data_IF_854683116853
#
_entry.id   IF_854683116853
#
_cell.length_a   1.000
_cell.length_b   1.000
_cell.length_c   1.000
_cell.angle_alpha   90.00
_cell.angle_beta   90.00
_cell.angle_gamma   90.00
#
_symmetry.space_group_name_H-M   'P 1'
#
loop_
_entity.id
_entity.type
_entity.pdbx_description
1 polymer ?
#
# COMPACT_ATOMS: atom_id res chain seq x y z
N UNK A 1 -4.13 0.06 1.91
CA UNK A 1 -4.03 -1.49 2.22
C UNK A 1 -4.03 -2.12 0.88
N UNK A 2 -5.09 -1.92 -0.33
CA UNK A 2 -5.18 -2.98 -1.51
C UNK A 2 -3.68 -2.93 -2.31
N UNK A 3 -2.88 -2.38 -2.07
CA UNK A 3 -1.26 -2.39 -2.66
C UNK A 3 -0.51 -3.54 -2.19
N UNK A 4 -0.51 -2.90 -0.63
CA UNK A 4 -0.19 -4.54 0.05
C UNK A 4 -0.49 -5.50 -0.05
N UNK A 5 -1.83 -5.60 -0.37
CA UNK A 5 -1.72 -7.16 -0.71
C UNK A 5 -1.95 -7.51 -2.11
N UNK A 6 -1.42 -7.01 -2.98
CA UNK A 6 -1.43 -6.82 -4.41
C UNK A 6 0.25 -7.57 -4.67
N UNK A 7 0.92 -6.87 -3.66
CA UNK A 7 2.52 -7.36 -3.75
C UNK A 7 2.63 -8.52 -2.88
N UNK A 8 1.71 -9.17 -2.05
CA UNK A 8 1.38 -10.62 -0.88
C UNK A 8 0.97 -11.25 -2.49
N UNK A 9 -0.12 -10.93 -2.65
CA UNK A 9 -0.76 -11.87 -3.72
C UNK A 9 0.38 -12.26 -5.10
N UNK A 10 1.44 -11.16 -5.45
CA UNK A 10 2.26 -11.49 -6.57
C UNK A 10 3.18 -12.13 -6.07
N UNK A 11 3.52 -12.31 -4.72
CA UNK A 11 4.46 -13.65 -4.04
C UNK A 11 3.84 -14.92 -4.18
N UNK A 12 2.08 -14.90 -3.44
CA UNK A 12 1.92 -16.43 -2.92
C UNK A 12 0.79 -16.45 -3.94
N UNK A 13 0.19 -15.87 -4.42
CA UNK A 13 -1.06 -16.12 -5.35
C UNK A 13 -1.05 -17.65 -5.74
N UNK A 14 -2.25 -18.15 -6.63
CA UNK A 14 -2.08 -19.18 -7.48
C UNK A 14 -1.08 -18.75 -8.64
N UNK A 15 -0.10 -19.94 -9.30
CA UNK A 15 0.57 -19.65 -10.04
C UNK A 15 -0.56 -19.99 -11.35
N UNK A 16 -1.54 -20.41 -11.61
CA UNK A 16 -2.40 -20.75 -12.75
C UNK A 16 -2.91 -19.31 -13.15
N UNK A 17 -3.44 -18.35 -11.61
CA UNK A 17 -3.66 -17.35 -12.47
C UNK A 17 -2.89 -16.46 -12.23
N UNK A 18 -1.64 -16.14 -11.81
CA UNK A 18 -0.76 -15.30 -11.94
C UNK A 18 -0.11 -15.23 -13.43
N UNK A 19 -0.22 -16.81 -13.81
CA UNK A 19 0.21 -16.87 -15.22
C UNK A 19 -0.34 -15.65 -15.99
N UNK A 20 -1.44 -15.18 -15.69
CA UNK A 20 -2.36 -14.42 -17.26
C UNK A 20 -2.31 -13.12 -16.68
N UNK A 21 -1.18 -12.53 -15.46
CA UNK A 21 -1.57 -11.64 -15.17
C UNK A 21 -0.29 -10.42 -15.93
N UNK A 22 -0.49 -9.71 -16.24
CA UNK A 22 0.23 -8.92 -17.49
C UNK A 22 1.59 -7.97 -16.39
N UNK A 23 1.03 -7.17 -15.51
CA UNK A 23 1.91 -6.87 -14.74
C UNK A 23 0.54 -5.84 -13.21
N UNK A 24 1.57 -5.55 -12.60
CA UNK A 24 1.35 -5.27 -11.25
C UNK A 24 1.43 -3.45 -11.15
N UNK A 25 0.44 -2.85 -11.27
CA UNK A 25 0.10 -0.85 -10.55
C UNK A 25 0.06 -0.88 -9.76
N UNK A 26 1.34 -0.24 -8.46
CA UNK A 26 0.92 0.01 -7.66
C UNK A 26 0.35 1.50 -7.38
N UNK A 27 0.10 1.98 -6.79
CA UNK A 27 0.06 3.95 -5.56
C UNK A 27 0.33 3.92 -4.21
N UNK A 28 1.30 3.91 -4.18
CA UNK A 28 1.73 4.10 -2.38
C UNK A 28 0.85 2.89 -1.79
N UNK A 29 1.89 1.80 -2.03
CA UNK A 29 1.25 0.45 -1.52
C UNK A 29 1.82 0.54 0.47
N UNK A 30 0.79 -0.35 0.73
CA UNK A 30 1.08 -0.23 2.63
C UNK A 30 2.00 -1.31 3.12
N UNK A 31 3.19 -1.08 2.66
CA UNK A 31 4.40 -1.87 3.28
C UNK A 31 4.49 -1.98 4.72
N UNK A 32 4.64 -0.98 5.17
CA UNK A 32 4.74 -0.05 7.25
C UNK A 32 3.74 0.94 7.09
N UNK A 33 3.60 0.90 8.23
CA UNK A 33 3.05 2.06 8.97
C UNK A 33 3.94 3.64 8.39
N UNK A 34 3.47 4.99 8.21
CA UNK A 34 4.53 5.86 8.64
C UNK A 34 4.83 6.13 10.18
N UNK A 35 6.28 6.58 9.99
CA UNK A 35 6.89 6.44 11.70
C UNK A 35 6.07 7.19 12.78
N UNK A 36 5.24 7.85 12.79
CA UNK A 36 4.29 8.81 13.42
C UNK A 36 3.05 8.29 13.87
N UNK A 37 2.61 6.92 12.77
CA UNK A 37 1.59 5.86 13.12
C UNK A 37 1.70 4.92 13.37
N UNK A 38 2.91 4.44 13.57
CA UNK A 38 3.87 2.81 13.78
C UNK A 38 2.99 2.81 15.43
N UNK A 39 2.07 1.60 15.51
CA UNK A 39 1.49 1.39 16.84
C UNK A 39 2.49 0.65 17.15
N UNK A 40 2.67 0.88 18.66
CA UNK A 40 4.08 0.14 19.93
C UNK A 40 3.61 -1.72 19.62
N UNK A 41 4.75 -2.04 19.88
CA UNK A 41 4.74 -3.81 20.02
C UNK A 41 3.94 -3.78 20.66
N UNK A 42 3.58 -3.50 21.80
CA UNK A 42 2.37 -4.04 23.12
C UNK A 42 0.93 -4.28 22.69
N UNK A 43 0.87 -2.74 21.57
CA UNK A 43 -0.40 -2.89 20.85
C UNK A 43 -0.92 -3.76 19.78
N UNK A 44 0.62 -3.98 19.19
CA UNK A 44 0.39 -5.33 18.01
C UNK A 44 0.11 -6.29 18.81
N UNK A 45 1.11 -6.65 19.77
CA UNK A 45 0.60 -7.71 20.84
C UNK A 45 -0.71 -8.21 20.93
N UNK A 46 -1.33 -7.03 21.88
CA UNK A 46 -2.41 -7.42 22.21
C UNK A 46 -3.59 -7.18 21.23
N UNK A 47 -3.46 -6.71 19.96
CA UNK A 47 -4.41 -6.60 18.98
C UNK A 47 -4.38 -7.36 18.18
N UNK A 48 -3.45 -8.52 18.20
CA UNK A 48 -3.26 -9.91 17.67
C UNK A 48 -4.37 -10.80 18.90
N UNK A 49 -4.04 -10.82 19.68
CA UNK A 49 -4.85 -11.34 20.73
C UNK A 49 -6.25 -11.36 20.77
N UNK A 50 -6.46 -9.65 20.55
CA UNK A 50 -7.71 -9.57 20.70
C UNK A 50 -8.38 -9.73 19.15
N UNK A 51 -7.40 -9.83 18.36
CA UNK A 51 -7.82 -10.74 16.92
C UNK A 51 -8.22 -12.17 16.96
N UNK A 52 -7.45 -12.79 17.69
CA UNK A 52 -7.93 -14.09 17.64
C UNK A 52 -9.46 -14.88 19.12
N UNK A 53 -9.51 -13.94 20.25
CA UNK A 53 -10.55 -13.97 20.73
C UNK A 53 -11.94 -13.06 20.10
N UNK A 54 -11.95 -12.49 19.71
CA UNK A 54 -13.16 -11.67 18.92
C UNK A 54 -12.53 -11.08 17.73
N UNK A 55 -12.34 -12.47 17.02
CA UNK A 55 -12.33 -11.73 15.31
C UNK A 55 -13.17 -10.55 14.67
N UNK A 56 -14.43 -10.93 14.67
CA UNK A 56 -15.69 -9.87 14.12
C UNK A 56 -16.05 -8.82 14.75
N UNK A 57 -15.06 -8.19 15.84
CA UNK A 57 -15.87 -7.73 16.49
C UNK A 57 -15.02 -6.12 15.44
N UNK A 58 -15.95 -5.20 15.84
CA UNK A 58 -15.65 -3.95 14.69
C UNK A 58 -14.26 -2.71 15.56
N UNK A 59 -13.74 -2.49 14.88
CA UNK A 59 -13.02 -1.43 15.19
C UNK A 59 -12.90 -0.31 14.58
N UNK A 60 -13.13 0.78 14.49
CA UNK A 60 -13.05 2.22 13.32
C UNK A 60 -11.78 2.94 14.19
N UNK A 61 -10.78 3.43 13.26
CA UNK A 61 -9.73 3.87 13.22
C UNK A 61 -9.89 5.21 12.34
N UNK A 62 -10.14 6.52 12.62
CA UNK A 62 -10.43 7.47 11.89
C UNK A 62 -9.17 8.00 11.00
N UNK A 63 -8.87 8.25 10.45
CA UNK A 63 -7.44 8.76 9.18
C UNK A 63 -7.93 10.06 9.34
N UNK A 64 -6.91 10.88 9.52
CA UNK A 64 -6.93 12.29 9.03
C UNK A 64 -6.79 12.62 7.48
N UNK A 65 -8.09 12.94 7.14
CA UNK A 65 -7.95 13.72 5.32
C UNK A 65 -7.36 14.26 5.17
N UNK A 66 -6.02 14.87 6.10
CA UNK A 66 -4.93 15.81 5.61
C UNK A 66 -3.74 15.09 5.43
N UNK A 67 -3.40 13.95 5.65
CA UNK A 67 -2.80 13.08 5.65
C UNK A 67 -2.83 12.42 4.06
N UNK A 68 -4.30 12.58 3.31
CA UNK A 68 -4.31 11.45 2.35
C UNK A 68 -3.90 12.56 1.29
N UNK A 69 -4.93 13.78 0.87
CA UNK A 69 -3.94 15.34 0.05
C UNK A 69 -3.98 16.38 0.57
N UNK A 70 -3.36 17.33 -0.02
CA UNK A 70 -3.33 18.90 0.63
C UNK A 70 -4.68 19.60 -0.37
N UNK A 71 -5.38 18.90 -1.09
CA UNK A 71 -6.07 19.69 -1.74
C UNK A 71 -7.43 19.36 -1.19
N UNK A 72 -8.18 20.45 -0.44
CA UNK A 72 -9.57 20.53 0.48
C UNK A 72 -10.48 19.89 -0.07
N UNK A 73 -10.89 20.28 -1.55
CA UNK A 73 -11.42 19.11 -2.07
C UNK A 73 -11.64 17.75 -2.37
N UNK A 74 -10.72 17.26 -2.12
CA UNK A 74 -10.38 15.76 -1.94
C UNK A 74 -10.39 15.40 -0.18
N UNK A 75 -10.21 16.09 0.21
CA UNK A 75 -10.22 15.93 1.83
C UNK A 75 -11.43 15.70 2.22
N UNK A 76 -12.40 16.59 1.61
CA UNK A 76 -14.12 17.09 1.88
C UNK A 76 -14.81 15.50 0.81
N UNK A 77 -14.21 15.54 0.25
CA UNK A 77 -15.05 14.38 -0.75
C UNK A 77 -14.91 12.81 0.07
N UNK A 78 -13.58 12.36 0.66
CA UNK A 78 -13.23 11.69 1.23
C UNK A 78 -14.02 11.39 2.47
N UNK A 79 -14.32 12.67 3.52
CA UNK A 79 -15.08 12.79 4.77
C UNK A 79 -16.57 12.25 4.14
N UNK A 80 -17.04 12.50 3.31
CA UNK A 80 -18.44 12.68 3.18
C UNK A 80 -18.86 11.24 2.18
N UNK A 81 -17.59 10.35 2.23
CA UNK A 81 -18.19 9.26 1.27
C UNK A 81 -18.18 8.20 2.47
N UNK A 82 -19.34 7.52 2.59
CA UNK A 82 -19.86 6.77 3.21
C UNK A 82 -19.17 5.22 3.05
N UNK A 83 -18.53 5.07 2.03
CA UNK A 83 -17.63 4.17 2.06
C UNK A 83 -15.94 4.41 2.22
N UNK A 84 -15.79 5.05 2.67
CA UNK A 84 -14.83 5.49 3.45
C UNK A 84 -14.78 6.01 4.83
N UNK A 85 -15.35 4.31 5.36
CA UNK A 85 -15.90 4.01 6.92
C UNK A 85 -14.63 3.60 8.02
N UNK A 86 -13.58 3.56 7.73
CA UNK A 86 -12.34 3.49 8.12
C UNK A 86 -12.23 1.91 9.58
N UNK A 87 -12.97 1.51 9.36
CA UNK A 87 -13.63 0.27 9.67
C UNK A 87 -13.26 -1.13 9.42
N UNK A 88 -13.30 -1.53 10.46
CA UNK A 88 -12.37 -3.19 10.25
C UNK A 88 -12.40 -3.89 11.29
N UNK A 89 -12.24 -5.06 10.85
CA UNK A 89 -12.46 -6.11 12.23
C UNK A 89 -11.54 -6.53 12.75
N UNK A 90 -10.99 -6.60 14.02
CA UNK A 90 -9.82 -6.94 14.66
C UNK A 90 -8.79 -8.50 14.22
N UNK A 91 -9.85 -9.55 13.45
CA UNK A 91 -8.91 -10.46 12.59
C UNK A 91 -8.21 -9.28 11.61
N UNK A 92 -9.36 -8.72 10.42
CA UNK A 92 -8.72 -8.53 9.74
C UNK A 92 -7.78 -7.04 9.65
N UNK A 93 -7.60 -5.92 10.65
CA UNK A 93 -6.40 -5.63 11.30
C UNK A 93 -5.21 -5.87 11.60
N UNK A 94 -5.38 -7.41 11.96
CA UNK A 94 -4.48 -8.41 12.85
C UNK A 94 -3.53 -8.61 11.45
N UNK A 95 -4.80 -9.23 10.17
CA UNK A 95 -3.62 -9.71 9.35
C UNK A 95 -2.94 -8.65 8.46
N UNK A 96 -3.43 -7.22 8.59
CA UNK A 96 -2.89 -6.23 7.98
C UNK A 96 -1.84 -5.78 8.86
N UNK A 97 -1.41 -5.82 10.14
CA UNK A 97 0.08 -6.28 10.55
C UNK A 97 0.64 -7.11 10.24
N UNK A 98 0.42 -8.62 10.05
CA UNK A 98 1.15 -9.69 9.78
C UNK A 98 1.53 -9.23 8.66
N UNK A 99 0.67 -9.08 7.37
CA UNK A 99 1.14 -8.29 5.92
C UNK A 99 2.40 -7.18 5.86
N UNK A 100 2.01 -6.14 6.88
CA UNK A 100 3.10 -5.13 6.69
C UNK A 100 4.40 -5.84 7.41
N UNK A 101 4.38 -6.74 8.55
CA UNK A 101 5.48 -7.27 9.29
C UNK A 101 6.28 -8.50 8.22
N UNK A 102 5.81 -8.83 7.15
CA UNK A 102 6.38 -9.98 6.19
C UNK A 102 6.97 -9.04 4.81
N UNK A 103 6.34 -8.22 5.01
CA UNK A 103 6.55 -6.77 3.49
C UNK A 103 8.19 -5.85 3.58
N UNK A 104 7.74 -5.80 5.05
CA UNK A 104 8.94 -4.94 5.68
C UNK A 104 9.69 -5.61 6.06
N UNK A 105 10.12 -6.95 6.28
CA UNK A 105 10.92 -7.28 6.53
C UNK A 105 11.90 -8.16 5.24
N UNK A 106 11.16 -7.57 4.32
CA UNK A 106 11.91 -8.34 3.17
C UNK A 106 11.71 -9.65 2.77
N UNK A 107 10.79 -10.34 4.04
CA UNK A 107 10.84 -11.91 3.42
C UNK A 107 9.97 -12.53 2.69
N UNK A 108 9.17 -11.28 1.88
CA UNK A 108 7.87 -11.28 0.52
C UNK A 108 8.77 -11.79 -0.64
N UNK A 109 9.14 -12.73 -0.86
CA UNK A 109 9.64 -12.80 -2.57
C UNK A 109 8.97 -13.19 -3.31
N UNK A 110 8.73 -12.03 -4.57
CA UNK A 110 7.91 -12.05 -5.55
C UNK A 110 8.71 -12.79 -6.47
N UNK A 111 8.43 -14.05 -7.47
CA UNK A 111 9.30 -15.09 -8.69
C UNK A 111 8.99 -14.20 -9.75
N UNK A 112 10.32 -13.77 -10.68
CA UNK A 112 10.55 -12.96 -11.97
C UNK A 112 9.90 -13.04 -13.13
N UNK A 113 9.72 -14.60 -13.02
CA UNK A 113 8.76 -15.77 -13.99
C UNK A 113 7.43 -15.92 -13.70
N UNK A 114 6.56 -15.50 -12.70
CA UNK A 114 5.37 -15.84 -12.29
C UNK A 114 4.50 -15.24 -13.55
N UNK A 115 4.61 -14.52 -14.07
CA UNK A 115 3.39 -13.30 -14.62
C UNK A 115 3.10 -13.89 -16.17
N UNK A 116 2.02 -12.80 -16.87
CA UNK A 116 2.48 -13.03 -18.50
C UNK A 116 3.28 -13.29 -18.96
N UNK A 117 3.60 -14.84 -19.87
CA UNK A 117 4.80 -14.91 -20.68
C UNK A 117 6.23 -15.19 -20.14
N UNK A 118 5.69 -16.04 -18.60
CA UNK A 118 6.80 -16.03 -18.15
C UNK A 118 7.86 -14.86 -17.25
N UNK A 119 7.22 -13.52 -17.39
CA UNK A 119 7.74 -12.63 -16.76
C UNK A 119 6.63 -11.48 -15.81
N UNK A 120 7.12 -11.24 -14.72
CA UNK A 120 6.74 -10.88 -13.87
C UNK A 120 7.20 -9.10 -14.01
N UNK A 121 6.32 -7.96 -14.36
CA UNK A 121 6.34 -7.03 -14.16
C UNK A 121 5.52 -6.12 -13.21
N UNK A 122 6.27 -5.09 -12.61
CA UNK A 122 5.68 -4.35 -11.12
C UNK A 122 5.75 -2.79 -11.18
N UNK A 123 5.02 -1.95 -11.44
CA UNK A 123 5.53 -0.34 -11.34
C UNK A 123 4.90 -0.23 -10.05
N UNK A 124 5.64 0.45 -9.74
CA UNK A 124 5.01 1.15 -8.17
C UNK A 124 5.35 2.74 -8.13
N UNK A 125 4.49 3.71 -7.98
CA UNK A 125 4.56 5.00 -7.47
C UNK A 125 4.54 4.97 -5.80
N UNK A 126 5.02 6.29 -5.47
CA UNK A 126 5.17 6.55 -4.41
C UNK A 126 5.13 7.95 -3.56
N UNK A 127 4.61 8.80 -3.10
CA UNK A 127 4.75 10.00 -3.04
C UNK A 127 5.69 10.34 -1.15
N UNK A 128 7.03 11.01 -1.75
CA UNK A 128 7.70 11.19 -0.37
C UNK A 128 7.23 12.12 0.31
N UNK A 129 6.32 12.54 0.89
CA UNK A 129 5.99 13.25 1.64
C UNK A 129 4.80 12.38 2.55
N UNK A 130 4.05 11.20 2.15
CA UNK A 130 3.09 10.42 2.06
C UNK A 130 3.13 10.96 3.77
N UNK A 131 1.86 11.15 4.69
CA UNK A 131 1.85 10.69 5.92
C UNK A 131 0.77 9.33 6.48
N UNK A 132 0.35 8.68 5.77
CA UNK A 132 -0.04 7.39 5.70
C UNK A 132 0.45 6.28 5.82
N UNK A 133 1.41 6.08 4.54
CA UNK A 133 2.27 4.63 4.47
C UNK A 133 3.59 5.61 4.55
N UNK A 134 4.42 4.41 4.65
CA UNK A 134 5.75 4.98 5.08
C UNK A 134 6.88 4.52 3.51
N UNK A 135 6.94 5.93 3.09
CA UNK A 135 7.64 5.72 1.73
C UNK A 135 8.58 4.94 1.87
N UNK A 136 9.60 4.99 2.99
CA UNK A 136 11.01 4.43 2.83
C UNK A 136 10.91 3.35 3.06
N UNK A 137 9.57 2.77 3.52
CA UNK A 137 10.13 0.82 3.06
C UNK A 137 9.32 0.22 1.91
N UNK A 138 8.48 1.42 1.17
CA UNK A 138 8.17 0.99 0.02
C UNK A 138 9.55 1.35 -0.89
N UNK A 139 10.63 1.89 -0.76
CA UNK A 139 11.87 1.93 -1.49
C UNK A 139 12.83 1.00 -0.94
N UNK A 140 12.77 0.24 -0.03
CA UNK A 140 13.57 -0.39 0.59
C UNK A 140 12.79 -2.02 0.12
N UNK A 141 11.79 -1.85 0.03
CA UNK A 141 11.29 -3.23 -0.60
C UNK A 141 11.00 -3.42 -2.44
N UNK A 142 11.40 -2.50 -3.09
CA UNK A 142 11.60 -2.28 -4.45
C UNK A 142 13.12 -2.18 -4.52
N UNK A 143 14.09 -1.41 -3.76
CA UNK A 143 15.45 -2.36 -3.94
C UNK A 143 15.70 -3.59 -3.86
N UNK A 144 15.18 -3.89 -2.55
CA UNK A 144 15.76 -5.90 -2.49
C UNK A 144 14.75 -6.39 -3.33
N UNK A 145 13.53 -6.15 -4.68
CA UNK A 145 12.96 -7.26 -4.92
C UNK A 145 14.24 -7.75 -5.98
N UNK A 146 13.58 -8.84 -6.31
CA UNK A 146 14.64 -9.67 -7.20
C UNK A 146 13.87 -9.77 -8.96
N UNK A 147 12.50 -8.89 -8.71
CA UNK A 147 12.01 -8.57 -10.44
C UNK A 147 12.74 -8.00 -10.91
N UNK A 148 13.11 -8.71 -12.63
CA UNK A 148 13.93 -7.97 -13.66
C UNK A 148 12.77 -6.55 -13.93
N UNK A 149 11.93 -7.10 -14.29
CA UNK A 149 11.15 -5.33 -15.06
C UNK A 149 10.16 -5.20 -13.77
N UNK A 150 11.35 -4.03 -13.24
CA UNK A 150 10.24 -3.27 -12.01
C UNK A 150 10.92 -1.74 -12.67
N UNK A 151 9.73 -1.03 -12.04
CA UNK A 151 10.15 0.82 -11.95
C UNK A 151 9.49 1.12 -10.42
N UNK A 152 10.52 2.26 -9.83
CA UNK A 152 9.72 2.59 -8.94
C UNK A 152 10.05 4.19 -9.29
N UNK A 153 8.65 4.98 -9.17
CA UNK A 153 8.67 6.15 -9.36
C UNK A 153 8.26 6.94 -7.93
N UNK A 154 9.33 7.86 -7.80
CA UNK A 154 9.31 9.11 -6.46
C UNK A 154 8.56 9.97 -7.38
N UNK A 155 7.15 10.37 -6.29
CA UNK A 155 6.82 11.68 -6.55
C UNK A 155 7.35 13.33 -5.20
N UNK A 156 8.21 14.01 -5.93
CA UNK A 156 8.48 14.48 -4.44
C UNK A 156 7.53 15.70 -4.13
N UNK A 157 7.19 15.81 -2.65
CA UNK A 157 6.11 16.71 -2.13
C UNK A 157 5.01 15.69 -1.98
N UNK A 158 4.55 15.06 -3.01
CA UNK A 158 3.53 14.22 -2.84
C UNK A 158 3.04 13.42 -1.61
N UNK A 159 1.65 13.69 -1.31
CA UNK A 159 0.61 12.85 0.12
C UNK A 159 0.74 11.29 -0.79
N UNK A 160 -0.25 10.92 -0.06
CA UNK A 160 -0.70 9.18 -0.56
C UNK A 160 -1.34 9.35 -1.61
N UNK A 161 -2.08 10.52 -2.36
CA UNK A 161 -2.82 10.16 -3.43
C UNK A 161 -1.76 11.01 -4.45
N UNK A 162 -1.08 10.23 -4.85
CA UNK A 162 -0.27 10.79 -5.91
C UNK A 162 -0.73 11.85 -6.87
N UNK A 163 -1.55 11.39 -7.56
CA UNK A 163 -2.43 12.35 -8.55
C UNK A 163 -3.20 13.55 -8.11
N UNK A 164 -3.71 13.70 -6.90
CA UNK A 164 -4.11 15.26 -6.95
C UNK A 164 -3.83 15.90 -5.77
N UNK A 165 -2.46 15.94 -4.89
CA UNK A 165 -1.42 16.38 -3.78
C UNK A 165 -1.00 17.50 -4.17
N UNK A 166 -1.33 18.21 -5.46
CA UNK A 166 -0.63 19.42 -6.01
C UNK A 166 -1.82 20.31 -6.65
N UNK A 167 -1.87 21.42 -5.61
CA UNK A 167 -3.07 22.41 -6.75
C UNK A 167 -2.20 22.74 -7.94
N UNK A 168 -2.76 23.03 -9.22
CA UNK A 168 -1.57 23.53 -10.09
C UNK A 168 -1.21 22.51 -11.66
N UNK A 169 -0.78 21.18 -11.03
CA UNK A 169 0.09 20.48 -11.91
C UNK A 169 -1.39 19.76 -12.49
N UNK A 170 -2.30 20.27 -13.44
CA UNK A 170 -3.30 19.64 -13.96
C UNK A 170 -2.96 18.61 -15.20
N UNK A 171 -3.07 17.20 -15.30
CA UNK A 171 -2.79 16.36 -16.15
C UNK A 171 -2.06 16.55 -17.03
N UNK A 172 -0.67 17.07 -17.13
CA UNK A 172 0.33 17.04 -18.04
C UNK A 172 1.21 16.45 -18.78
N UNK A 173 1.74 14.83 -17.58
CA UNK A 173 3.08 14.30 -17.71
C UNK A 173 2.34 12.86 -17.76
N UNK A 174 1.07 12.57 -18.21
CA UNK A 174 1.00 10.71 -18.15
C UNK A 174 0.98 10.84 -19.78
N UNK A 175 1.17 10.98 -20.77
CA UNK A 175 1.73 10.78 -21.89
C UNK A 175 2.90 11.13 -22.28
N UNK A 176 3.17 9.63 -23.02
CA UNK A 176 4.27 8.82 -23.76
C UNK A 176 5.57 8.90 -22.94
N UNK A 177 5.69 7.52 -22.38
CA UNK A 177 6.90 6.90 -22.81
C UNK A 177 5.98 5.63 -23.71
N UNK A 178 6.35 5.82 -24.75
CA UNK A 178 6.36 4.16 -25.65
C UNK A 178 7.87 3.20 -25.64
#
# INVERSE_FOLDING_TARGET
>A
MGGGEVLCYAAQGPSEIRKHIRGYLLESPFVDFNAKSKPSFVTVFFGKLAGKLLPHRQLTNKLDPKLISRDPEVCQRYTDDDLCHDTGTLEGLAALLDRTAQLSSGKVIIPDDAGEGGVTRIWIAHGDADGITDYSATKRLVDNLKVKDKEFKSYAGYYHRCKKSCPGTASANMRSTR
#
